data_IF_046015605065
#
_entry.id   IF_046015605065
#
_cell.length_a   1.000
_cell.length_b   1.000
_cell.length_c   1.000
_cell.angle_alpha   90.00
_cell.angle_beta   90.00
_cell.angle_gamma   90.00
#
_symmetry.space_group_name_H-M   'P 1'
#
loop_
_entity.id
_entity.type
_entity.pdbx_description
1 polymer ?
#
# COMPACT_ATOMS: atom_id res chain seq x y z
N UNK A 1 39.69 2.26 49.43
CA UNK A 1 40.52 2.04 48.31
C UNK A 1 40.20 3.50 47.34
N UNK A 2 40.53 3.87 46.44
CA UNK A 2 39.93 4.82 45.85
C UNK A 2 40.05 4.37 44.15
N UNK A 3 39.91 4.13 43.60
CA UNK A 3 39.71 3.90 42.06
C UNK A 3 39.38 5.33 41.43
N UNK A 4 40.08 6.26 41.00
CA UNK A 4 39.53 6.99 40.37
C UNK A 4 40.62 6.59 38.61
N UNK A 5 38.85 7.00 37.80
CA UNK A 5 38.94 6.09 36.30
C UNK A 5 39.29 7.30 35.95
N UNK A 6 40.38 8.21 35.15
CA UNK A 6 41.05 9.42 34.15
C UNK A 6 40.73 8.82 33.11
N UNK A 7 39.39 9.35 32.13
CA UNK A 7 39.63 8.56 30.84
C UNK A 7 39.48 9.79 29.27
N UNK A 8 41.10 9.84 29.32
CA UNK A 8 41.36 10.83 28.47
C UNK A 8 39.96 11.26 27.14
N UNK A 9 40.69 12.91 26.98
CA UNK A 9 39.80 13.47 25.72
C UNK A 9 40.44 12.64 24.73
N UNK A 10 39.36 11.94 23.47
CA UNK A 10 40.01 11.87 22.13
C UNK A 10 39.04 12.75 21.56
N UNK A 11 40.07 14.11 21.26
CA UNK A 11 39.60 14.53 20.36
C UNK A 11 40.04 14.60 18.32
N UNK A 12 39.00 13.89 17.55
CA UNK A 12 39.36 13.78 16.26
C UNK A 12 38.34 14.54 15.41
N UNK A 13 39.35 15.69 15.30
CA UNK A 13 38.79 17.00 14.28
C UNK A 13 39.59 16.40 12.80
N UNK A 14 38.54 15.62 11.76
CA UNK A 14 38.43 15.36 10.70
C UNK A 14 37.76 16.57 9.78
N UNK A 15 38.49 17.32 9.87
CA UNK A 15 37.99 18.91 8.97
C UNK A 15 37.46 18.49 7.22
N UNK A 16 37.18 18.90 6.67
CA UNK A 16 36.70 19.68 5.29
C UNK A 16 37.32 18.04 4.35
N UNK A 17 36.12 17.50 3.58
CA UNK A 17 36.73 17.02 2.32
C UNK A 17 35.09 17.88 1.58
N UNK A 18 35.02 18.20 0.72
CA UNK A 18 34.51 18.80 -0.49
C UNK A 18 32.79 18.35 -0.76
N UNK A 19 32.15 19.03 -0.15
CA UNK A 19 30.77 19.23 -0.90
C UNK A 19 31.22 20.12 -2.38
N UNK A 20 30.06 19.26 -3.28
CA UNK A 20 30.76 19.30 -4.87
C UNK A 20 31.73 18.09 -5.79
N UNK A 21 30.97 17.50 -6.17
CA UNK A 21 31.36 16.72 -6.98
C UNK A 21 30.13 15.71 -7.86
N UNK A 22 29.58 16.13 -8.65
CA UNK A 22 29.15 15.01 -9.85
C UNK A 22 27.65 14.07 -9.17
N UNK A 23 26.86 14.77 -9.49
CA UNK A 23 25.69 14.24 -9.94
C UNK A 23 25.61 13.72 -11.12
N UNK A 24 25.59 12.54 -11.84
CA UNK A 24 25.43 12.08 -13.09
C UNK A 24 25.29 10.86 -13.16
N UNK A 25 24.13 10.16 -12.61
CA UNK A 25 23.99 8.83 -13.45
C UNK A 25 22.39 8.94 -13.71
N UNK A 26 21.76 9.90 -14.36
CA UNK A 26 20.62 10.01 -14.60
C UNK A 26 20.54 10.86 -16.19
N UNK A 27 21.02 10.55 -17.26
CA UNK A 27 21.12 10.94 -18.26
C UNK A 27 21.19 9.88 -19.36
N UNK A 28 20.63 9.47 -19.65
CA UNK A 28 20.58 8.39 -21.25
C UNK A 28 19.40 7.90 -21.74
N UNK A 29 18.06 8.78 -21.44
CA UNK A 29 16.87 8.47 -22.58
C UNK A 29 16.14 9.25 -23.17
N UNK A 30 16.53 9.75 -24.50
CA UNK A 30 16.09 10.59 -25.35
C UNK A 30 15.16 11.80 -24.84
N UNK A 31 15.95 12.67 -25.07
CA UNK A 31 14.94 13.50 -26.26
C UNK A 31 14.89 13.66 -27.55
N UNK A 32 13.52 13.84 -27.80
CA UNK A 32 13.13 14.68 -28.92
C UNK A 32 12.03 16.00 -28.54
N UNK A 33 12.60 16.76 -29.53
CA UNK A 33 11.42 18.24 -29.31
C UNK A 33 9.75 17.96 -30.26
N UNK A 34 9.51 17.68 -30.16
CA UNK A 34 8.18 17.53 -31.35
C UNK A 34 7.71 18.73 -31.24
N UNK A 35 7.33 19.54 -32.13
CA UNK A 35 7.08 20.92 -32.52
C UNK A 35 5.42 21.21 -32.16
N UNK A 36 4.81 21.91 -31.50
CA UNK A 36 3.50 22.03 -31.60
C UNK A 36 2.83 22.98 -32.56
N UNK A 37 2.43 22.46 -33.62
CA UNK A 37 1.83 23.15 -34.77
C UNK A 37 0.37 23.29 -34.52
N UNK A 38 -0.34 23.94 -34.37
CA UNK A 38 -1.84 24.55 -33.94
C UNK A 38 -2.67 24.82 -34.97
N UNK A 39 -3.86 23.91 -35.45
CA UNK A 39 -4.93 24.11 -35.90
C UNK A 39 -5.31 24.79 -37.63
N UNK A 40 -6.46 24.43 -38.62
CA UNK A 40 -7.59 24.20 -38.02
C UNK A 40 -8.13 23.39 -39.10
N UNK A 41 -9.24 22.62 -38.81
CA UNK A 41 -10.81 22.53 -39.38
C UNK A 41 -10.83 21.35 -40.54
N UNK A 42 -11.68 20.50 -40.07
CA UNK A 42 -12.77 19.78 -41.02
C UNK A 42 -12.66 19.27 -42.22
N UNK A 43 -12.51 17.80 -42.21
CA UNK A 43 -13.65 17.20 -43.71
C UNK A 43 -14.11 15.85 -42.88
N UNK A 44 -15.77 16.05 -42.89
CA UNK A 44 -16.53 14.91 -42.79
C UNK A 44 -15.86 13.65 -44.12
N UNK A 45 -15.54 12.42 -43.87
CA UNK A 45 -15.75 11.72 -44.90
C UNK A 45 -16.55 10.27 -44.53
N UNK A 46 -18.24 10.35 -44.70
CA UNK A 46 -18.87 9.19 -44.32
C UNK A 46 -18.16 7.92 -44.95
N UNK A 47 -17.34 6.94 -43.85
CA UNK A 47 -17.16 5.73 -44.88
C UNK A 47 -18.41 4.42 -44.42
N UNK A 48 -19.47 4.80 -45.05
CA UNK A 48 -20.51 4.06 -44.99
C UNK A 48 -19.97 2.59 -45.17
N UNK A 49 -19.40 1.70 -43.93
CA UNK A 49 -19.08 0.47 -44.22
C UNK A 49 -20.83 -0.66 -44.08
N UNK A 50 -20.84 -1.03 -45.16
CA UNK A 50 -22.17 -1.81 -45.61
C UNK A 50 -22.11 -3.16 -44.70
N UNK A 51 -22.94 -3.02 -43.72
CA UNK A 51 -23.03 -4.01 -42.65
C UNK A 51 -24.24 -4.89 -42.99
N UNK A 52 -23.83 -6.00 -42.89
CA UNK A 52 -25.14 -6.69 -43.37
C UNK A 52 -26.16 -6.94 -42.32
N UNK A 53 -27.33 -6.88 -42.07
CA UNK A 53 -28.08 -6.62 -41.76
C UNK A 53 -28.11 -7.98 -40.82
N UNK A 54 -27.77 -7.72 -39.54
CA UNK A 54 -27.54 -8.42 -38.43
C UNK A 54 -28.95 -8.96 -37.85
N UNK A 55 -29.44 -10.48 -37.89
CA UNK A 55 -30.48 -10.42 -37.74
C UNK A 55 -31.05 -10.78 -36.11
N UNK A 56 -32.18 -10.51 -35.71
CA UNK A 56 -32.15 -10.37 -34.15
C UNK A 56 -32.44 -11.50 -33.51
N UNK A 57 -31.48 -11.83 -32.88
CA UNK A 57 -31.55 -13.22 -32.07
C UNK A 57 -32.55 -13.16 -30.96
N UNK A 58 -33.70 -13.54 -31.80
CA UNK A 58 -34.98 -13.82 -30.82
C UNK A 58 -35.08 -14.99 -30.22
N UNK A 59 -34.96 -14.96 -28.43
CA UNK A 59 -34.86 -15.92 -28.01
C UNK A 59 -33.12 -15.94 -27.87
N UNK A 60 -32.60 -15.18 -27.15
CA UNK A 60 -31.25 -14.67 -26.25
C UNK A 60 -31.98 -14.73 -24.63
N UNK A 61 -32.47 -16.32 -24.70
CA UNK A 61 -32.28 -16.60 -23.16
C UNK A 61 -31.26 -16.58 -22.09
N UNK A 62 -32.09 -15.05 -21.50
CA UNK A 62 -30.90 -14.78 -20.27
C UNK A 62 -30.32 -15.99 -19.91
N UNK A 63 -29.14 -16.77 -20.15
CA UNK A 63 -28.41 -17.44 -19.50
C UNK A 63 -26.52 -16.66 -19.75
N UNK A 64 -26.16 -15.65 -19.02
CA UNK A 64 -25.59 -15.11 -18.36
C UNK A 64 -25.33 -16.11 -17.10
N UNK A 65 -24.93 -17.48 -17.55
CA UNK A 65 -24.15 -18.37 -16.45
C UNK A 65 -22.88 -17.22 -16.17
N UNK A 66 -22.44 -16.43 -15.53
CA UNK A 66 -21.44 -16.06 -14.74
C UNK A 66 -20.90 -17.04 -14.20
N UNK A 67 -20.21 -17.84 -14.13
CA UNK A 67 -19.40 -18.67 -13.45
C UNK A 67 -19.32 -18.02 -12.29
N UNK A 68 -19.94 -19.46 -11.52
CA UNK A 68 -19.75 -18.75 -9.69
C UNK A 68 -18.84 -18.50 -9.22
N UNK A 69 -17.39 -19.01 -10.14
CA UNK A 69 -16.08 -17.98 -9.95
C UNK A 69 -15.79 -16.91 -9.81
N UNK A 70 -16.35 -15.97 -10.91
CA UNK A 70 -16.45 -14.41 -10.71
C UNK A 70 -17.42 -13.89 -9.46
N UNK A 71 -18.00 -14.21 -8.81
CA UNK A 71 -18.60 -14.05 -7.24
C UNK A 71 -17.18 -14.13 -5.99
N UNK A 72 -17.29 -12.58 -6.05
CA UNK A 72 -16.09 -12.26 -4.39
C UNK A 72 -15.06 -12.12 -4.56
N UNK A 73 -14.13 -11.35 -6.05
CA UNK A 73 -13.30 -11.08 -5.58
C UNK A 73 -13.46 -9.33 -5.08
N UNK A 74 -13.48 -9.58 -3.24
CA UNK A 74 -13.99 -8.76 -3.07
C UNK A 74 -12.64 -7.83 -2.36
N UNK A 75 -12.85 -6.58 -3.00
CA UNK A 75 -11.39 -5.77 -3.26
C UNK A 75 -10.68 -5.67 -1.53
N UNK A 76 -9.69 -6.33 -1.23
CA UNK A 76 -8.71 -6.55 -0.05
C UNK A 76 -8.83 -5.06 0.99
N UNK A 77 -9.03 -4.05 0.41
CA UNK A 77 -8.91 -2.83 0.93
C UNK A 77 -10.47 -2.10 1.50
N UNK A 78 -11.25 -2.70 0.66
CA UNK A 78 -12.69 -2.60 1.52
C UNK A 78 -13.47 -3.78 2.54
N UNK A 79 -12.92 -4.99 2.43
CA UNK A 79 -12.99 -5.49 3.82
C UNK A 79 -11.96 -5.87 4.69
N UNK A 80 -10.33 -5.24 4.60
CA UNK A 80 -9.44 -5.20 5.27
C UNK A 80 -8.55 -6.41 5.89
N UNK A 81 -9.20 -6.97 5.16
CA UNK A 81 -8.49 -8.41 5.19
C UNK A 81 -7.95 -9.04 4.14
N UNK A 82 -6.51 -9.55 3.76
CA UNK A 82 -5.73 -9.32 3.18
C UNK A 82 -5.34 -11.09 3.26
N UNK A 83 -5.85 -12.04 2.01
CA UNK A 83 -5.65 -14.02 2.19
C UNK A 83 -4.02 -13.56 1.18
N UNK A 84 -3.37 -14.25 1.66
CA UNK A 84 -2.15 -14.77 1.14
C UNK A 84 -2.22 -15.56 0.56
N UNK A 85 -1.63 -16.32 -0.49
CA UNK A 85 -1.36 -17.44 -1.31
C UNK A 85 -1.61 -18.73 -0.62
N UNK A 86 -0.97 -18.37 0.91
CA UNK A 86 -0.95 -19.82 1.81
C UNK A 86 -2.12 -20.15 2.14
N UNK A 87 -2.96 -19.44 1.98
CA UNK A 87 -5.03 -19.07 2.77
C UNK A 87 -4.75 -18.54 3.92
N UNK A 88 -3.83 -17.74 4.00
CA UNK A 88 -3.77 -16.95 5.81
C UNK A 88 -4.53 -15.71 5.49
N UNK A 89 -4.97 -15.27 6.44
CA UNK A 89 -5.80 -14.08 6.49
C UNK A 89 -5.35 -13.34 7.77
N UNK A 90 -4.72 -12.45 6.81
CA UNK A 90 -4.06 -11.16 7.81
C UNK A 90 -5.15 -9.83 8.00
N UNK A 91 -5.80 -9.12 9.16
CA UNK A 91 -6.56 -8.56 9.35
C UNK A 91 -5.45 -7.06 9.30
N UNK A 92 -6.34 -5.77 9.13
CA UNK A 92 -5.75 -4.61 9.04
C UNK A 92 -5.79 -4.03 10.77
N UNK A 93 -4.64 -3.82 10.72
CA UNK A 93 -3.74 -2.82 12.29
C UNK A 93 -3.66 -1.27 11.86
N UNK A 94 -3.77 -0.52 12.76
CA UNK A 94 -3.51 0.80 12.84
C UNK A 94 -2.42 1.06 14.06
N UNK A 95 -1.18 1.10 13.64
CA UNK A 95 -0.15 1.67 15.05
C UNK A 95 0.25 3.00 15.27
N UNK A 96 0.70 3.46 15.93
CA UNK A 96 1.23 4.72 16.52
C UNK A 96 2.09 4.53 17.58
N UNK A 97 3.41 4.51 17.23
CA UNK A 97 4.44 4.55 17.58
C UNK A 97 4.94 5.94 18.32
N UNK A 98 5.58 6.09 19.65
CA UNK A 98 6.21 6.96 20.11
C UNK A 98 7.41 7.84 19.40
N UNK A 99 7.83 7.42 18.42
CA UNK A 99 8.91 7.91 16.92
C UNK A 99 8.13 8.78 16.50
N UNK A 100 6.60 8.96 16.75
CA UNK A 100 6.08 9.42 15.36
C UNK A 100 5.67 9.09 14.58
N UNK A 101 5.96 7.52 13.99
CA UNK A 101 5.44 7.47 12.89
C UNK A 101 4.36 6.30 12.98
N UNK A 102 3.32 6.58 12.34
CA UNK A 102 1.94 5.94 12.62
C UNK A 102 1.54 5.35 11.02
N UNK A 103 0.76 4.23 11.02
CA UNK A 103 0.46 4.12 9.88
C UNK A 103 -0.89 2.22 9.78
N UNK A 104 -1.17 2.22 8.43
CA UNK A 104 -1.50 0.81 8.62
C UNK A 104 -1.01 -0.31 8.18
N UNK A 105 -0.78 -1.59 8.99
CA UNK A 105 -0.28 -2.82 8.79
C UNK A 105 -1.16 -4.31 8.59
N UNK A 106 -1.18 -5.20 7.65
CA UNK A 106 -1.74 -6.19 8.16
C UNK A 106 -1.19 -7.81 8.40
N UNK A 107 -1.44 -7.49 10.05
CA UNK A 107 -1.25 -8.86 10.75
C UNK A 107 -1.81 -10.11 10.82
N UNK A 108 -1.43 -11.17 11.10
CA UNK A 108 -1.98 -12.26 11.21
C UNK A 108 -2.92 -12.17 12.98
N UNK A 109 -4.05 -12.96 12.94
CA UNK A 109 -4.67 -12.62 14.18
C UNK A 109 -3.86 -13.61 15.57
N UNK A 110 -3.30 -13.97 15.18
CA UNK A 110 -2.03 -14.86 16.39
C UNK A 110 -1.41 -14.09 16.79
N UNK A 111 -0.91 -12.69 15.67
CA UNK A 111 0.00 -12.37 16.40
C UNK A 111 -0.18 -10.88 17.45
N UNK A 112 0.50 -10.79 18.70
CA UNK A 112 0.24 -10.39 19.79
C UNK A 112 1.17 -9.06 19.73
N UNK A 113 1.81 -8.95 18.89
CA UNK A 113 2.92 -7.39 18.57
C UNK A 113 2.94 -6.81 17.35
N UNK A 114 3.76 -5.70 17.29
CA UNK A 114 3.81 -5.02 16.27
C UNK A 114 4.99 -4.27 15.46
N UNK A 115 5.72 -4.44 14.78
CA UNK A 115 7.05 -3.91 14.81
C UNK A 115 7.01 -2.05 14.30
N UNK A 116 7.05 -1.00 14.76
CA UNK A 116 7.36 0.30 14.10
C UNK A 116 8.08 -0.35 12.21
N UNK A 117 7.50 0.53 11.85
CA UNK A 117 8.72 0.73 10.31
C UNK A 117 9.89 2.00 10.41
N UNK A 118 9.95 2.47 11.71
CA UNK A 118 11.14 3.13 11.25
C UNK A 118 12.01 3.23 12.82
N UNK A 119 11.60 3.06 14.09
CA UNK A 119 12.53 2.74 14.83
C UNK A 119 12.38 0.99 15.65
N UNK A 120 11.59 0.20 14.50
CA UNK A 120 11.82 -1.25 14.52
C UNK A 120 11.32 -1.45 16.55
N UNK A 121 10.94 -0.57 16.84
CA UNK A 121 10.24 -0.56 18.10
C UNK A 121 8.68 -1.90 18.12
N UNK A 122 8.61 -2.50 19.33
CA UNK A 122 8.05 -3.60 19.06
C UNK A 122 6.21 -2.78 20.17
N UNK A 123 5.41 -2.81 19.45
CA UNK A 123 3.75 -2.15 19.80
C UNK A 123 3.05 -3.57 20.08
N UNK A 124 2.14 -3.49 21.54
CA UNK A 124 1.27 -4.11 21.92
C UNK A 124 0.17 -4.26 20.71
N UNK A 125 -0.31 -5.07 20.13
CA UNK A 125 -1.84 -5.02 19.87
C UNK A 125 -2.83 -5.51 20.65
N UNK A 126 -3.86 -4.09 20.38
CA UNK A 126 -5.26 -4.62 21.31
C UNK A 126 -5.93 -4.37 20.55
N UNK A 127 -6.65 -5.31 20.57
CA UNK A 127 -8.69 -5.49 19.53
C UNK A 127 -8.89 -3.98 19.35
N UNK A 128 -9.35 -3.14 18.75
CA UNK A 128 -10.08 -1.86 18.13
C UNK A 128 -11.28 -1.98 18.57
N UNK A 129 -11.95 -2.80 18.93
CA UNK A 129 -13.30 -2.37 19.60
C UNK A 129 -13.19 -3.73 20.48
N UNK A 130 -14.02 -3.78 21.60
CA UNK A 130 -14.55 -4.34 22.67
C UNK A 130 -15.76 -5.67 22.04
N UNK A 131 -16.34 -5.37 21.37
CA UNK A 131 -17.08 -6.55 20.46
C UNK A 131 -15.74 -7.40 20.20
N UNK A 132 -16.46 -8.98 20.40
CA UNK A 132 -15.57 -9.99 19.60
C UNK A 132 -16.14 -10.90 19.08
N UNK A 133 -16.26 -11.10 17.84
CA UNK A 133 -17.16 -11.93 17.44
C UNK A 133 -16.28 -13.27 16.46
N UNK A 134 -16.71 -14.69 17.54
CA UNK A 134 -15.58 -15.55 17.12
C UNK A 134 -14.10 -15.21 17.44
N UNK A 135 -13.98 -14.86 17.98
CA UNK A 135 -12.39 -14.86 18.88
C UNK A 135 -11.55 -13.29 18.01
N UNK A 136 -12.55 -13.12 16.67
CA UNK A 136 -12.05 -11.50 16.19
C UNK A 136 -12.58 -10.27 16.43
N UNK A 137 -12.21 -9.56 17.12
CA UNK A 137 -12.64 -7.86 17.22
C UNK A 137 -13.36 -7.22 15.81
N UNK A 138 -14.78 -6.88 15.84
CA UNK A 138 -15.15 -6.20 15.07
C UNK A 138 -14.50 -5.15 14.64
N UNK A 139 -14.82 -4.33 13.13
CA UNK A 139 -14.23 -3.04 12.63
C UNK A 139 -14.74 -2.30 13.14
N UNK A 140 -13.28 -1.02 13.40
CA UNK A 140 -13.79 0.25 13.42
C UNK A 140 -14.40 0.94 12.47
N UNK A 141 -14.77 2.24 12.88
CA UNK A 141 -15.33 2.88 11.62
C UNK A 141 -14.14 3.25 10.51
N UNK A 142 -12.92 3.31 10.75
CA UNK A 142 -11.79 3.30 9.77
C UNK A 142 -11.37 2.05 9.36
N UNK A 143 -12.21 1.10 9.29
CA UNK A 143 -11.56 -0.10 9.15
C UNK A 143 -10.69 -1.34 9.39
N UNK A 144 -10.18 -0.69 10.41
CA UNK A 144 -9.37 -1.18 11.15
C UNK A 144 -9.37 -2.52 12.13
N UNK A 145 -8.91 -3.58 12.50
CA UNK A 145 -9.35 -5.07 12.79
C UNK A 145 -8.86 -4.64 14.68
N UNK A 146 -7.89 -4.05 14.43
CA UNK A 146 -6.87 -3.93 15.65
C UNK A 146 -5.91 -2.81 15.86
N UNK A 147 -5.47 -2.04 16.60
CA UNK A 147 -4.81 -0.83 17.11
C UNK A 147 -3.42 -1.48 18.04
N UNK A 148 -2.16 -0.47 17.94
CA UNK A 148 -1.53 -0.66 18.46
C UNK A 148 -0.80 0.47 18.67
N UNK A 149 -0.70 0.92 20.33
CA UNK A 149 -0.05 2.32 20.70
C UNK A 149 0.77 1.89 21.91
N UNK A 150 0.65 0.75 22.53
CA UNK A 150 1.60 0.69 23.69
C UNK A 150 2.55 0.24 23.71
N UNK A 151 3.42 0.41 24.50
CA UNK A 151 5.12 -0.20 24.15
C UNK A 151 4.73 -1.63 24.61
N UNK A 152 6.12 -2.80 24.17
CA UNK A 152 5.92 -3.99 25.18
C UNK A 152 7.42 -4.15 25.75
#
# INVERSE_FOLDING_TARGET
MNIEVTLSHAHLKAEQVSAEHVTAIIQGFFQQPILIEATPIKQAVETQTNTPKQLSKINATRTLHTPIGDLVAQKQWETGIKVREDGTKHYQAYYWCECGDKGKRYIAPTDTTLCCRVCEQALAVEPATLTKENGLPERDTFGNFFIARELV
#
